data_IF_090069056367
#
_entry.id   IF_090069056367
#
_cell.length_a   1.000
_cell.length_b   1.000
_cell.length_c   1.000
_cell.angle_alpha   90.00
_cell.angle_beta   90.00
_cell.angle_gamma   90.00
#
_symmetry.space_group_name_H-M   'P 1'
#
loop_
_entity.id
_entity.type
_entity.pdbx_description
1 polymer ?
#
# COMPACT_ATOMS: atom_id res chain seq x y z
N UNK A 1 12.52 -35.77 5.84
CA UNK A 1 13.73 -35.76 6.03
C UNK A 1 14.25 -36.04 7.81
N UNK A 2 14.83 -37.33 8.32
CA UNK A 2 14.86 -37.05 9.39
C UNK A 2 16.31 -36.64 10.26
N UNK A 3 16.52 -35.30 10.74
CA UNK A 3 17.77 -34.84 11.07
C UNK A 3 18.50 -35.88 12.11
N UNK A 4 19.26 -36.33 12.22
CA UNK A 4 20.54 -37.27 13.59
C UNK A 4 21.86 -36.20 13.52
N UNK A 5 22.47 -36.71 14.32
CA UNK A 5 23.63 -36.05 14.76
C UNK A 5 25.13 -37.34 15.29
N UNK A 6 25.95 -37.35 14.51
CA UNK A 6 26.82 -38.71 14.35
C UNK A 6 28.52 -37.01 15.01
N UNK A 7 28.50 -37.10 16.09
CA UNK A 7 29.18 -36.54 16.93
C UNK A 7 28.94 -35.08 16.66
N UNK A 8 29.74 -33.65 15.80
CA UNK A 8 29.39 -32.70 16.12
C UNK A 8 29.08 -32.42 14.72
N UNK A 9 29.04 -33.29 13.84
CA UNK A 9 28.35 -33.38 12.19
C UNK A 9 26.66 -33.43 12.42
N UNK A 10 25.87 -32.99 11.79
CA UNK A 10 24.81 -32.77 11.61
C UNK A 10 24.57 -33.95 9.99
N UNK A 11 23.40 -35.39 10.01
CA UNK A 11 23.33 -35.70 9.48
C UNK A 11 21.73 -35.66 8.87
N UNK A 12 21.32 -35.68 7.76
CA UNK A 12 20.25 -35.83 6.87
C UNK A 12 20.05 -37.07 6.20
N UNK A 13 18.89 -37.66 6.88
CA UNK A 13 18.60 -38.97 6.44
C UNK A 13 17.16 -39.05 5.95
N UNK A 14 16.84 -39.55 4.41
CA UNK A 14 15.55 -39.93 4.22
C UNK A 14 14.90 -40.81 5.07
N UNK A 15 13.75 -40.59 5.49
CA UNK A 15 13.01 -41.95 6.15
C UNK A 15 11.76 -41.59 4.95
N UNK A 16 11.66 -43.13 5.47
CA UNK A 16 9.72 -43.47 4.35
C UNK A 16 9.10 -43.42 5.38
N UNK A 17 7.70 -42.29 5.88
CA UNK A 17 6.72 -42.45 6.70
C UNK A 17 5.68 -43.11 6.12
N UNK A 18 4.85 -44.13 6.32
CA UNK A 18 3.80 -44.46 6.04
C UNK A 18 2.56 -43.90 6.14
N UNK A 19 1.63 -43.27 5.44
CA UNK A 19 0.61 -42.71 5.66
C UNK A 19 -0.39 -42.59 6.57
N UNK A 20 -0.75 -44.63 6.69
CA UNK A 20 -1.22 -44.44 8.20
C UNK A 20 -0.48 -44.57 9.40
N UNK A 21 0.71 -43.25 9.45
CA UNK A 21 0.95 -42.81 10.46
C UNK A 21 0.25 -41.78 10.89
N UNK A 22 -0.28 -41.32 12.26
CA UNK A 22 -1.40 -40.07 12.34
C UNK A 22 -0.16 -39.02 12.06
N UNK A 23 0.88 -38.72 12.69
CA UNK A 23 1.83 -37.57 11.52
C UNK A 23 1.30 -37.36 10.16
N UNK A 24 1.70 -38.65 9.42
CA UNK A 24 1.90 -38.12 8.01
C UNK A 24 0.40 -37.66 7.39
N UNK A 25 -0.59 -38.08 8.08
CA UNK A 25 -2.20 -37.63 7.96
C UNK A 25 -2.36 -36.32 8.36
N UNK A 26 -2.40 -35.68 9.84
CA UNK A 26 -2.12 -34.37 10.15
C UNK A 26 -1.21 -33.48 9.45
N UNK A 27 -0.16 -34.21 8.81
CA UNK A 27 0.87 -33.25 8.22
C UNK A 27 0.31 -32.91 6.69
N UNK A 28 -0.78 -34.08 6.21
CA UNK A 28 -1.49 -33.71 4.47
C UNK A 28 -2.39 -32.79 4.90
N UNK A 29 -3.19 -32.84 6.04
CA UNK A 29 -4.47 -31.91 6.12
C UNK A 29 -3.82 -30.54 6.86
N UNK A 30 -3.04 -30.39 7.01
CA UNK A 30 -2.43 -28.72 7.41
C UNK A 30 -1.97 -28.48 6.31
N UNK A 31 -1.24 -29.15 5.14
CA UNK A 31 -0.44 -28.72 3.57
C UNK A 31 -1.76 -28.24 2.80
N UNK A 32 -2.78 -29.18 2.98
CA UNK A 32 -3.88 -29.12 2.35
C UNK A 32 -5.10 -27.91 2.51
N UNK A 33 -4.86 -27.56 3.82
CA UNK A 33 -5.81 -26.74 4.44
C UNK A 33 -4.64 -24.99 4.33
N UNK A 34 -3.54 -25.09 4.12
CA UNK A 34 -2.78 -24.03 3.80
C UNK A 34 -2.72 -23.45 2.21
N UNK A 35 -3.13 -24.77 1.39
CA UNK A 35 -2.86 -24.84 0.34
C UNK A 35 -4.65 -23.99 -0.25
N UNK A 36 -5.49 -24.36 0.49
CA UNK A 36 -6.69 -23.69 0.49
C UNK A 36 -7.01 -22.51 0.76
N UNK A 37 -6.18 -22.10 2.04
CA UNK A 37 -6.20 -20.81 2.32
C UNK A 37 -5.50 -19.95 1.02
N UNK A 38 -4.65 -20.34 0.80
CA UNK A 38 -3.23 -19.97 -0.25
C UNK A 38 -4.35 -19.10 -1.59
N UNK A 39 -5.31 -20.30 -1.70
CA UNK A 39 -6.30 -20.40 -2.75
C UNK A 39 -7.07 -19.53 -2.78
N UNK A 40 -7.97 -19.47 -2.04
CA UNK A 40 -8.53 -18.16 -1.57
C UNK A 40 -8.24 -16.63 -1.45
N UNK A 41 -7.17 -16.48 -0.80
CA UNK A 41 -6.05 -15.19 -1.02
C UNK A 41 -5.83 -14.99 -2.42
N UNK A 42 -5.52 -15.62 -3.18
CA UNK A 42 -5.18 -15.47 -4.33
C UNK A 42 -6.30 -14.88 -5.25
N UNK A 43 -7.91 -15.29 -4.86
CA UNK A 43 -8.88 -15.37 -5.83
C UNK A 43 -9.22 -13.27 -5.50
N UNK A 44 -8.92 -13.71 -3.70
CA UNK A 44 -9.57 -12.30 -3.37
C UNK A 44 -8.59 -10.95 -3.64
N UNK A 45 -7.27 -12.07 -4.04
CA UNK A 45 -6.01 -10.41 -3.81
C UNK A 45 -6.31 -10.20 -5.83
N UNK A 46 -6.72 -11.18 -6.83
CA UNK A 46 -7.37 -11.14 -8.15
C UNK A 46 -8.22 -10.20 -8.59
N UNK A 47 -9.47 -10.54 -8.02
CA UNK A 47 -10.72 -9.71 -7.49
C UNK A 47 -10.61 -8.32 -7.48
N UNK A 48 -9.54 -8.06 -6.53
CA UNK A 48 -9.31 -6.49 -5.97
C UNK A 48 -8.06 -5.92 -7.08
N UNK A 49 -7.43 -6.96 -7.71
CA UNK A 49 -6.78 -6.12 -9.16
C UNK A 49 -7.50 -6.16 -10.20
N UNK A 50 -8.77 -6.65 -10.30
CA UNK A 50 -8.98 -6.16 -11.69
C UNK A 50 -10.05 -5.72 -11.71
N UNK A 51 -10.47 -4.84 -10.27
CA UNK A 51 -11.56 -3.85 -9.55
C UNK A 51 -10.60 -2.71 -10.07
N UNK A 52 -9.21 -2.75 -9.39
CA UNK A 52 -8.38 -1.47 -10.00
C UNK A 52 -7.95 -1.27 -11.33
N UNK A 53 -8.07 -2.19 -11.71
CA UNK A 53 -7.64 -2.18 -13.58
C UNK A 53 -8.67 -1.65 -14.55
N UNK A 54 -9.89 -1.71 -13.84
CA UNK A 54 -11.38 -1.82 -14.44
C UNK A 54 -11.22 -0.07 -14.19
N UNK A 55 -10.95 0.44 -13.07
CA UNK A 55 -11.37 1.89 -12.63
C UNK A 55 -9.88 2.29 -12.89
N UNK A 56 -8.82 2.34 -12.75
CA UNK A 56 -7.43 3.11 -13.86
C UNK A 56 -8.49 3.18 -15.64
N UNK A 57 -8.68 1.86 -15.95
CA UNK A 57 -9.32 2.38 -17.45
C UNK A 57 -10.50 3.22 -17.93
N UNK A 58 -11.31 3.15 -17.01
CA UNK A 58 -12.38 4.00 -16.82
C UNK A 58 -11.89 5.18 -16.52
N UNK A 59 -10.82 5.53 -15.64
CA UNK A 59 -10.48 6.81 -15.54
C UNK A 59 -9.05 7.63 -16.85
N UNK A 60 -8.99 6.71 -17.36
CA UNK A 60 -8.21 6.93 -18.04
C UNK A 60 -8.99 7.57 -19.13
N UNK A 61 -10.03 6.79 -19.88
CA UNK A 61 -10.49 6.96 -20.68
C UNK A 61 -11.73 8.63 -20.52
N UNK A 62 -12.00 8.53 -18.96
CA UNK A 62 -12.79 9.83 -18.72
C UNK A 62 -11.90 11.13 -18.76
N UNK A 63 -10.15 10.53 -18.47
CA UNK A 63 -9.18 12.10 -18.76
C UNK A 63 -9.26 12.09 -20.26
N UNK A 64 -9.36 11.12 -21.13
CA UNK A 64 -8.85 11.58 -22.91
C UNK A 64 -10.39 12.41 -22.74
N UNK A 65 -11.43 11.95 -22.14
CA UNK A 65 -12.75 12.50 -22.63
C UNK A 65 -12.61 14.44 -21.41
N UNK A 66 -12.63 14.15 -20.83
CA UNK A 66 -12.06 15.70 -20.11
C UNK A 66 -11.35 16.48 -21.02
N UNK A 67 -12.37 17.15 -21.40
CA UNK A 67 -12.08 18.54 -22.23
C UNK A 67 -10.95 19.33 -20.99
N UNK A 68 -10.17 19.93 -21.67
CA UNK A 68 -9.29 20.72 -20.66
C UNK A 68 -10.18 21.83 -20.25
N UNK A 69 -10.49 21.81 -18.20
CA UNK A 69 -10.91 22.94 -18.12
C UNK A 69 -10.27 24.64 -18.73
N UNK A 70 -11.23 24.96 -19.19
CA UNK A 70 -10.76 26.04 -19.88
C UNK A 70 -9.93 27.53 -18.94
N UNK A 71 -8.55 27.09 -19.09
CA UNK A 71 -8.28 28.13 -18.06
C UNK A 71 -8.71 29.86 -17.80
N UNK A 72 -9.69 30.01 -16.95
CA UNK A 72 -10.13 31.17 -16.75
C UNK A 72 -9.45 32.23 -16.75
N UNK A 73 -9.24 32.71 -18.11
CA UNK A 73 -8.20 33.89 -18.12
C UNK A 73 -8.75 34.99 -17.62
N UNK A 74 -9.89 35.48 -16.54
CA UNK A 74 -10.09 36.63 -15.85
C UNK A 74 -9.28 36.02 -14.65
N UNK A 75 -8.64 35.10 -14.09
CA UNK A 75 -7.73 34.60 -12.81
C UNK A 75 -6.63 35.50 -12.92
N UNK A 76 -5.85 35.77 -13.94
CA UNK A 76 -4.75 36.59 -13.75
C UNK A 76 -5.12 37.96 -14.06
N UNK A 77 -6.67 38.51 -13.97
CA UNK A 77 -7.14 39.72 -14.46
C UNK A 77 -7.49 40.23 -12.59
N UNK A 78 -7.51 39.41 -11.61
CA UNK A 78 -7.77 39.51 -10.32
C UNK A 78 -6.49 40.03 -9.86
N UNK A 79 -6.29 41.55 -9.37
CA UNK A 79 -5.67 42.03 -8.55
C UNK A 79 -5.80 41.87 -7.40
N UNK A 80 -4.90 40.74 -6.95
CA UNK A 80 -4.61 40.10 -5.26
C UNK A 80 -3.93 41.06 -4.39
N UNK A 81 -4.48 41.12 -3.20
CA UNK A 81 -3.37 42.08 -2.34
C UNK A 81 -2.24 41.62 -2.31
N UNK A 82 -1.56 42.45 -2.44
CA UNK A 82 -0.50 42.44 -2.07
C UNK A 82 0.25 43.18 -0.43
N UNK A 83 -0.05 42.26 0.18
CA UNK A 83 0.75 42.86 1.73
C UNK A 83 2.02 42.84 1.56
N UNK A 84 1.80 44.14 2.44
CA UNK A 84 3.43 44.59 2.68
C UNK A 84 4.70 43.90 3.55
N UNK A 85 5.41 43.76 2.76
CA UNK A 85 6.79 42.49 3.41
C UNK A 85 7.42 43.23 4.39
N UNK A 86 7.18 42.95 5.53
CA UNK A 86 8.20 43.67 6.80
C UNK A 86 7.46 43.65 8.12
N UNK A 87 8.23 43.45 9.14
CA UNK A 87 7.62 43.71 9.94
C UNK A 87 6.62 45.14 10.45
N UNK A 88 5.56 45.19 10.66
CA UNK A 88 4.64 46.29 10.95
C UNK A 88 5.50 47.08 12.29
N UNK A 89 5.64 48.91 11.79
CA UNK A 89 6.65 49.63 12.54
C UNK A 89 5.60 49.24 14.00
N UNK A 90 6.25 48.85 15.22
CA UNK A 90 5.63 48.64 16.60
C UNK A 90 5.26 49.79 17.02
N UNK A 91 5.80 51.15 16.50
CA UNK A 91 5.58 52.37 16.98
C UNK A 91 4.26 52.79 16.52
N UNK A 92 4.17 52.60 15.28
CA UNK A 92 2.61 52.90 14.55
C UNK A 92 1.10 51.88 15.52
N UNK A 93 1.87 50.72 15.87
CA UNK A 93 1.01 49.63 16.31
C UNK A 93 0.53 49.82 18.09
N UNK A 94 1.82 49.93 18.60
CA UNK A 94 1.41 49.90 19.90
C UNK A 94 1.73 51.15 20.45
N UNK A 95 2.06 52.23 20.35
CA UNK A 95 1.91 53.68 20.42
C UNK A 95 3.56 53.95 20.93
N UNK A 96 4.39 55.05 20.79
CA UNK A 96 5.52 55.10 21.78
C UNK A 96 5.29 55.41 23.09
N UNK A 97 5.53 55.00 24.04
CA UNK A 97 5.29 54.87 25.48
C UNK A 97 6.37 56.34 25.82
N UNK A 98 6.26 57.05 25.77
CA UNK A 98 6.43 58.46 26.40
C UNK A 98 6.62 58.19 27.98
N UNK A 99 8.45 58.04 28.52
CA UNK A 99 8.76 57.42 29.87
C UNK A 99 8.62 59.67 30.46
#
# INVERSE_FOLDING_TARGET
MLMTRRGNKQQFTNINVPISAEFATKFKERTQAEKAEKEKMKQVVLGIHERQEEEDYQEMIASMNRQLPTVNANRERRVRYQHPKGAPDADLIFGSKKR
#
